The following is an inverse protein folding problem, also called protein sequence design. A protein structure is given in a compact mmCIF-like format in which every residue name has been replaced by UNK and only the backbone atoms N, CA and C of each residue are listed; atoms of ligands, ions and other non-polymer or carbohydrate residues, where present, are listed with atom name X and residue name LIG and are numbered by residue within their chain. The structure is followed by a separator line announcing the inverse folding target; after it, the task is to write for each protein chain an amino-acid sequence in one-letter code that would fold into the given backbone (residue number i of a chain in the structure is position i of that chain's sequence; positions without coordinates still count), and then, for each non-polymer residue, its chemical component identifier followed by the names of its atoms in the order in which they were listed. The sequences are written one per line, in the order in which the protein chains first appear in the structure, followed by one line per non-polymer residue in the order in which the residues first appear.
data_IF_688028174246
#
_entry.id   IF_688028174246
#
_cell.length_a   1.000
_cell.length_b   1.000
_cell.length_c   1.000
_cell.angle_alpha   90.00
_cell.angle_beta   90.00
_cell.angle_gamma   90.00
#
_symmetry.space_group_name_H-M   'P 1'
#
loop_
_entity.id
_entity.type
_entity.pdbx_description
1 polymer ?
#
# COMPACT_ATOMS: atom_id res chain seq x y z
N UNK A 1 -1.76 8.82 12.56
CA UNK A 1 -2.75 9.65 12.15
C UNK A 1 -1.76 10.74 10.78
N UNK A 2 -2.70 10.66 9.78
CA UNK A 2 -2.09 11.17 8.07
C UNK A 2 -2.95 12.48 8.55
N UNK A 3 -1.75 13.23 8.40
CA UNK A 3 -2.40 14.92 7.81
C UNK A 3 -2.35 15.33 6.80
N UNK A 4 -3.02 15.88 6.48
CA UNK A 4 -3.09 16.64 5.10
C UNK A 4 -1.95 17.54 4.53
N UNK A 5 -1.90 17.81 3.78
CA UNK A 5 -0.48 18.73 2.82
C UNK A 5 1.11 18.62 3.61
N UNK A 6 0.95 17.16 4.38
CA UNK A 6 2.12 16.74 4.78
C UNK A 6 2.77 15.57 3.59
N UNK A 7 3.98 15.24 3.63
CA UNK A 7 4.48 14.14 2.51
C UNK A 7 4.18 12.76 3.44
N UNK A 8 4.02 11.57 3.61
CA UNK A 8 3.52 10.48 4.37
C UNK A 8 3.81 9.66 3.79
N UNK A 9 5.13 8.23 4.14
CA UNK A 9 5.02 6.83 3.86
C UNK A 9 4.14 6.20 4.36
N UNK A 10 3.48 5.56 3.45
CA UNK A 10 2.19 4.15 3.81
C UNK A 10 3.09 2.80 3.03
N UNK A 11 3.01 1.82 3.28
CA UNK A 11 3.28 0.61 3.52
C UNK A 11 2.11 -0.36 3.53
N UNK A 12 1.70 -1.04 2.63
CA UNK A 12 0.85 -2.01 2.77
C UNK A 12 1.79 -3.29 2.62
N UNK A 13 1.37 -4.74 3.78
CA UNK A 13 1.83 -5.96 3.58
C UNK A 13 1.02 -6.38 2.87
N UNK A 14 0.66 -7.63 2.31
CA UNK A 14 -0.04 -8.65 2.11
C UNK A 14 0.31 -9.68 2.22
N UNK A 15 0.07 -10.29 3.46
CA UNK A 15 0.91 -12.17 3.47
C UNK A 15 -0.29 -13.23 3.20
N UNK A 16 -0.03 -13.51 2.48
CA UNK A 16 -1.25 -14.70 1.65
C UNK A 16 -1.17 -15.80 2.53
N UNK A 17 -0.05 -16.40 2.96
CA UNK A 17 0.48 -17.13 4.16
C UNK A 17 -0.29 -17.40 5.17
N UNK A 18 -0.42 -16.00 6.22
CA UNK A 18 -0.88 -16.17 7.63
C UNK A 18 -1.86 -15.24 7.24
N UNK A 19 -2.59 -15.22 5.61
CA UNK A 19 -3.78 -14.41 5.55
C UNK A 19 -3.80 -13.23 6.58
N UNK A 20 -3.56 -12.75 6.26
CA UNK A 20 -2.87 -10.77 6.83
C UNK A 20 -2.50 -9.75 5.91
N UNK A 21 -2.80 -8.71 6.10
CA UNK A 21 -2.64 -7.32 6.03
C UNK A 21 -2.21 -6.39 6.90
N UNK A 22 -0.97 -6.07 7.03
CA UNK A 22 -0.53 -4.93 7.69
C UNK A 22 -0.18 -4.02 7.34
N UNK A 23 -0.51 -2.43 7.98
CA UNK A 23 -0.30 -1.27 7.44
C UNK A 23 1.07 -0.49 8.35
N UNK A 24 1.90 -0.19 7.80
CA UNK A 24 2.81 1.10 8.42
C UNK A 24 2.29 2.75 7.31
N UNK A 25 2.45 3.49 8.51
CA UNK A 25 2.16 4.94 8.28
C UNK A 25 3.69 5.45 8.62
N UNK A 26 4.67 6.17 7.92
CA UNK A 26 5.95 6.58 8.18
C UNK A 26 6.63 6.01 9.28
N UNK A 27 6.80 4.11 8.76
CA UNK A 27 7.68 3.37 9.08
C UNK A 27 6.84 2.55 10.78
N UNK A 28 6.15 3.31 11.33
CA UNK A 28 5.68 3.07 12.40
C UNK A 28 4.61 2.17 12.19
N UNK A 29 4.13 1.02 12.59
CA UNK A 29 2.51 -0.17 12.50
C UNK A 29 1.52 0.41 12.81
N UNK A 30 0.84 1.08 11.99
CA UNK A 30 -0.62 1.48 11.92
C UNK A 30 -1.61 0.47 12.85
N UNK A 31 -1.86 -0.95 11.98
CA UNK A 31 -3.04 -1.65 12.49
C UNK A 31 -2.53 -2.97 11.66
N UNK A 32 -3.18 -4.19 11.99
CA UNK A 32 -2.35 -5.62 11.15
C UNK A 32 -4.16 -6.08 11.56
N UNK A 33 -4.69 -6.12 9.93
CA UNK A 33 -6.03 -7.14 9.70
C UNK A 33 -5.88 -8.87 9.50
N UNK A 34 -6.17 -9.74 10.12
CA UNK A 34 -6.13 -11.19 9.81
C UNK A 34 -7.31 -11.64 9.08
N UNK A 35 -7.51 -12.99 8.56
CA UNK A 35 -8.47 -13.15 7.84
C UNK A 35 -9.11 -12.80 6.48
N UNK A 36 -7.84 -12.47 5.96
CA UNK A 36 -8.05 -11.76 4.66
C UNK A 36 -7.73 -12.79 3.76
N UNK A 37 -8.77 -13.15 2.55
CA UNK A 37 -9.00 -14.11 1.81
C UNK A 37 -8.19 -13.69 0.36
N UNK A 38 -7.38 -14.85 -0.18
CA UNK A 38 -7.06 -14.97 -1.51
C UNK A 38 -7.29 -13.35 -2.41
N UNK A 39 -6.74 -12.32 -2.88
CA UNK A 39 -7.15 -11.86 -4.22
C UNK A 39 -7.52 -12.39 -5.13
N UNK A 40 -9.23 -11.81 -5.39
CA UNK A 40 -10.12 -12.21 -6.73
C UNK A 40 -9.65 -12.27 -8.05
N UNK A 41 -8.91 -10.68 -8.22
CA UNK A 41 -8.53 -10.42 -9.00
C UNK A 41 -7.43 -11.79 -9.90
N UNK A 42 -7.10 -11.88 -10.70
CA UNK A 42 -6.37 -12.25 -12.11
C UNK A 42 -4.93 -11.71 -12.09
N UNK A 43 -4.04 -12.51 -12.35
CA UNK A 43 -2.32 -11.92 -12.25
C UNK A 43 -2.44 -11.13 -13.25
N UNK A 44 -3.31 -11.35 -14.52
CA UNK A 44 -2.95 -10.33 -15.23
C UNK A 44 -3.96 -9.03 -15.66
N UNK A 45 -4.47 -8.83 -14.45
CA UNK A 45 -5.22 -7.54 -14.02
C UNK A 45 -4.17 -6.21 -14.33
N UNK A 46 -4.65 -5.19 -14.34
CA UNK A 46 -4.00 -3.96 -14.63
C UNK A 46 -3.64 -3.21 -13.39
N UNK A 47 -2.54 -2.83 -13.44
CA UNK A 47 -2.47 -1.98 -12.32
C UNK A 47 -2.49 -0.58 -12.19
N UNK A 48 -2.73 0.13 -11.39
CA UNK A 48 -3.66 1.89 -11.68
C UNK A 48 -2.70 2.38 -10.60
N UNK A 49 -2.33 3.47 -11.11
CA UNK A 49 -1.80 4.31 -9.45
C UNK A 49 -2.52 5.79 -9.46
N UNK A 50 -3.11 6.06 -8.46
CA UNK A 50 -3.42 7.46 -8.57
C UNK A 50 -4.87 7.41 -8.65
N UNK A 51 -5.67 5.92 -9.33
CA UNK A 51 -6.95 6.22 -9.16
C UNK A 51 -7.34 4.19 -9.27
N UNK A 52 -8.88 4.24 -9.70
CA UNK A 52 -8.90 2.53 -9.94
C UNK A 52 -9.65 2.54 -11.03
N UNK A 53 -9.42 1.33 -11.83
CA UNK A 53 -10.44 0.98 -12.92
C UNK A 53 -10.85 1.89 -13.83
N UNK A 54 -10.21 1.94 -14.89
CA UNK A 54 -10.31 3.10 -15.81
C UNK A 54 -12.31 2.91 -16.73
N UNK A 55 -12.42 1.43 -16.38
CA UNK A 55 -13.74 0.92 -16.86
C UNK A 55 -14.77 0.27 -15.64
N UNK A 56 -14.70 1.17 -14.75
CA UNK A 56 -15.08 1.51 -13.35
C UNK A 56 -16.61 2.12 -13.86
N UNK A 57 -17.76 1.63 -13.64
CA UNK A 57 -19.39 1.82 -13.59
C UNK A 57 -19.58 3.32 -13.09
N UNK A 58 -19.22 3.45 -11.81
CA UNK A 58 -18.61 5.18 -11.33
C UNK A 58 -18.19 6.08 -11.84
N UNK A 59 -18.15 7.12 -11.15
CA UNK A 59 -17.24 8.05 -11.72
C UNK A 59 -15.83 8.10 -11.41
N UNK A 60 -15.43 6.88 -10.68
CA UNK A 60 -13.56 6.59 -10.46
C UNK A 60 -13.22 6.96 -9.06
N UNK A 61 -12.43 6.25 -8.86
CA UNK A 61 -11.62 7.30 -7.70
C UNK A 61 -10.86 7.59 -7.89
N UNK A 62 -10.08 9.34 -7.33
CA UNK A 62 -8.50 9.09 -7.77
C UNK A 62 -8.27 9.53 -6.10
N UNK A 63 -6.72 9.33 -6.48
CA UNK A 63 -6.17 10.30 -4.93
C UNK A 63 -6.25 11.57 -5.58
N UNK A 64 -6.23 12.42 -4.66
CA UNK A 64 -6.21 13.97 -4.45
C UNK A 64 -4.93 14.03 -3.87
N UNK A 65 -3.75 14.48 -4.35
CA UNK A 65 -2.44 14.74 -3.56
C UNK A 65 -1.38 14.57 -4.29
N UNK A 66 0.02 14.26 -4.19
CA UNK A 66 1.34 14.02 -4.89
C UNK A 66 1.31 12.82 -4.32
N UNK A 67 1.96 11.96 -5.21
CA UNK A 67 2.89 10.31 -5.19
C UNK A 67 3.75 10.70 -5.68
N UNK A 68 4.64 9.68 -4.92
CA UNK A 68 6.29 9.73 -5.25
C UNK A 68 6.87 8.77 -4.95
N UNK A 69 8.32 8.32 -4.99
CA UNK A 69 8.99 7.01 -4.84
C UNK A 69 8.24 5.75 -4.33
N UNK A 70 7.19 5.24 -5.89
CA UNK A 70 6.40 4.46 -5.52
C UNK A 70 7.20 2.68 -5.74
N UNK A 71 7.24 1.87 -4.87
CA UNK A 71 7.93 0.57 -4.93
C UNK A 71 6.88 -0.27 -4.52
N UNK A 72 6.93 -1.49 -5.54
CA UNK A 72 6.59 -2.83 -5.42
C UNK A 72 7.22 -3.91 -5.23
N UNK A 73 6.85 -5.08 -4.15
CA UNK A 73 7.57 -6.58 -3.89
C UNK A 73 7.09 -7.25 -4.07
N UNK A 74 7.55 -8.34 -4.25
CA UNK A 74 7.14 -9.38 -4.55
C UNK A 74 7.07 -10.57 -3.55
N UNK A 75 7.73 -10.22 -1.88
CA UNK A 75 7.76 -10.88 -1.09
C UNK A 75 6.96 -9.88 -0.31
N UNK A 76 7.06 -10.40 1.03
CA UNK A 76 6.28 -9.51 2.13
C UNK A 76 7.87 -8.96 3.11
N UNK A 77 7.74 -7.47 3.76
CA UNK A 77 8.70 -7.27 3.88
C UNK A 77 8.90 -6.78 5.69
N UNK A 78 9.40 -7.16 6.43
CA UNK A 78 9.88 -6.97 7.96
C UNK A 78 9.70 -5.51 8.02
N UNK A 79 9.27 -4.93 9.36
CA UNK A 79 8.95 -3.38 10.42
C UNK A 79 10.68 -3.50 10.12
N UNK A 80 11.80 -3.60 10.10
CA UNK A 80 13.17 -3.46 10.03
C UNK A 80 13.24 -2.80 8.88
N UNK A 81 12.77 -3.74 7.33
CA UNK A 81 12.80 -3.38 6.19
C UNK A 81 12.14 -1.82 6.25
N UNK A 82 10.74 -1.94 5.94
CA UNK A 82 10.05 -0.43 6.44
C UNK A 82 10.31 0.39 6.77
N UNK A 83 11.27 0.60 7.95
CA UNK A 83 12.25 1.62 8.63
C UNK A 83 13.22 2.01 7.74
N UNK A 84 13.97 1.22 7.20
CA UNK A 84 14.89 1.44 6.60
C UNK A 84 14.63 1.92 4.66
N UNK A 85 13.17 1.59 4.51
CA UNK A 85 12.52 2.41 3.26
C UNK A 85 12.23 3.93 3.81
N UNK A 86 11.86 4.06 4.59
CA UNK A 86 11.16 5.89 4.98
C UNK A 86 12.71 6.44 5.27
N UNK A 87 13.99 5.65 5.66
CA UNK A 87 15.45 6.48 5.64
C UNK A 87 16.04 6.85 4.18
N UNK A 88 15.62 5.93 3.11
CA UNK A 88 16.48 5.83 2.19
C UNK A 88 16.69 6.85 0.87
N UNK A 89 15.82 8.41 1.83
CA UNK A 89 15.97 9.15 0.63
C UNK A 89 16.09 10.75 1.48
N UNK A 90 16.52 10.43 2.93
CA UNK A 90 16.87 11.50 3.86
C UNK A 90 18.61 11.87 2.58
#
# INVERSE_FOLDING_TARGET
MITTGSWHMVTCIYDLVQQKITMYIDGVLDNTTTGVLPANAPATAKLYIGRDDIYSPTNGYFVKGGMEEIRIYGRTLTATEVQQLLNLNN
#
